data_IF_252764779688
#
_entry.id   IF_252764779688
#
_cell.length_a   1.000
_cell.length_b   1.000
_cell.length_c   1.000
_cell.angle_alpha   90.00
_cell.angle_beta   90.00
_cell.angle_gamma   90.00
#
_symmetry.space_group_name_H-M   'P 1'
#
loop_
_entity.id
_entity.type
_entity.pdbx_description
1 polymer ?
#
# COMPACT_ATOMS: atom_id res chain seq x y z
N UNK A 1 -32.38 -1.69 26.54
CA UNK A 1 -32.31 -2.26 25.49
C UNK A 1 -32.09 -2.21 23.96
N UNK A 2 -32.53 -1.19 24.22
CA UNK A 2 -32.90 -0.70 22.61
C UNK A 2 -32.01 0.18 22.06
N UNK A 3 -31.75 1.13 23.07
CA UNK A 3 -30.71 2.17 22.71
C UNK A 3 -29.56 1.73 22.63
N UNK A 4 -29.12 0.77 23.43
CA UNK A 4 -27.73 0.09 22.88
C UNK A 4 -27.27 -0.96 22.31
N UNK A 5 -28.87 -1.22 21.67
CA UNK A 5 -28.71 -1.96 19.95
C UNK A 5 -28.51 -1.08 19.28
N UNK A 6 -29.36 0.12 19.08
CA UNK A 6 -28.99 1.18 17.97
C UNK A 6 -27.69 1.85 18.25
N UNK A 7 -26.90 1.65 19.84
CA UNK A 7 -25.35 2.42 19.29
C UNK A 7 -24.60 1.26 18.81
N UNK A 8 -24.59 0.33 19.28
CA UNK A 8 -23.82 -1.22 18.65
C UNK A 8 -24.41 -1.17 16.82
N UNK A 9 -25.21 -0.80 16.28
CA UNK A 9 -25.65 -1.31 15.30
C UNK A 9 -24.68 0.04 13.97
N UNK A 10 -25.28 1.56 15.05
CA UNK A 10 -24.08 2.47 14.80
C UNK A 10 -23.07 2.41 14.45
N UNK A 11 -22.06 2.11 15.48
CA UNK A 11 -20.78 1.86 15.40
C UNK A 11 -19.94 0.25 14.89
N UNK A 12 -20.67 -0.52 14.18
CA UNK A 12 -20.55 -1.43 13.14
C UNK A 12 -20.67 -0.47 11.82
N UNK A 13 -21.63 0.54 11.52
CA UNK A 13 -22.19 1.36 10.38
C UNK A 13 -20.57 1.89 10.13
N UNK A 14 -20.47 2.42 11.36
CA UNK A 14 -19.17 3.35 11.07
C UNK A 14 -18.01 2.79 10.87
N UNK A 15 -17.47 1.42 11.64
CA UNK A 15 -16.63 0.57 11.23
C UNK A 15 -16.40 0.28 9.73
N UNK A 16 -17.77 -0.34 9.07
CA UNK A 16 -18.09 -0.55 8.17
C UNK A 16 -17.39 0.51 6.92
N UNK A 17 -18.16 1.73 7.11
CA UNK A 17 -18.08 3.11 6.42
C UNK A 17 -16.37 3.46 6.22
N UNK A 18 -15.50 3.49 7.42
CA UNK A 18 -14.49 3.57 7.51
C UNK A 18 -13.63 2.33 6.83
N UNK A 19 -13.80 1.11 7.05
CA UNK A 19 -13.14 -0.23 6.18
C UNK A 19 -13.28 0.07 4.48
N UNK A 20 -14.01 0.24 4.00
CA UNK A 20 -14.79 0.57 2.47
C UNK A 20 -14.34 1.76 1.84
N UNK A 21 -14.90 3.09 2.76
CA UNK A 21 -15.06 4.03 1.36
C UNK A 21 -13.22 4.70 2.11
N UNK A 22 -12.62 4.43 3.21
CA UNK A 22 -11.80 5.31 3.31
C UNK A 22 -10.57 4.68 2.16
N UNK A 23 -10.48 3.55 1.99
CA UNK A 23 -9.30 2.83 0.54
C UNK A 23 -9.48 3.64 -0.49
N UNK A 24 -11.03 3.51 -0.68
CA UNK A 24 -11.00 4.30 -1.86
C UNK A 24 -10.71 5.86 -2.71
N UNK A 25 -10.94 6.64 -1.17
CA UNK A 25 -10.30 7.95 -0.93
C UNK A 25 -8.93 7.92 -1.07
N UNK A 26 -7.96 7.34 -1.09
CA UNK A 26 -6.87 7.42 -0.97
C UNK A 26 -6.18 7.31 -2.77
N UNK A 27 -5.63 8.47 -3.40
CA UNK A 27 -5.54 8.69 -4.87
C UNK A 27 -4.27 7.60 -4.89
N UNK A 28 -4.64 6.40 -5.20
CA UNK A 28 -3.82 5.53 -5.97
C UNK A 28 -3.69 4.78 -7.26
N UNK A 29 -4.38 6.05 -8.35
CA UNK A 29 -4.49 6.54 -9.47
C UNK A 29 -2.96 6.76 -10.39
N UNK A 30 -2.27 7.66 -9.69
CA UNK A 30 -0.99 7.73 -10.34
C UNK A 30 -0.08 6.44 -10.68
N UNK A 31 0.06 5.75 -9.67
CA UNK A 31 0.77 4.02 -9.99
C UNK A 31 -0.05 3.50 -10.95
N UNK A 32 -0.85 4.07 -11.54
CA UNK A 32 -1.25 3.33 -13.16
C UNK A 32 -0.23 3.86 -14.01
N UNK A 33 0.55 4.57 -13.80
CA UNK A 33 1.42 5.22 -14.91
C UNK A 33 2.45 5.87 -14.27
N UNK A 34 2.52 5.81 -12.80
CA UNK A 34 4.17 6.71 -12.54
C UNK A 34 4.52 5.56 -11.51
N UNK A 35 6.21 5.76 -11.08
CA UNK A 35 7.02 4.92 -10.57
C UNK A 35 6.36 5.50 -8.58
N UNK A 36 6.21 4.47 -8.52
CA UNK A 36 6.29 4.65 -6.51
C UNK A 36 7.29 5.36 -5.96
N UNK A 37 6.86 5.96 -5.01
CA UNK A 37 8.54 6.75 -4.43
C UNK A 37 8.74 5.95 -3.72
N UNK A 38 10.44 5.87 -2.89
CA UNK A 38 10.92 5.49 -2.06
C UNK A 38 10.21 4.93 -0.90
N UNK A 39 9.93 3.54 -0.96
CA UNK A 39 8.90 3.10 0.34
C UNK A 39 10.28 3.70 1.51
N UNK A 40 10.02 2.74 2.89
CA UNK A 40 10.66 3.67 4.30
C UNK A 40 11.20 2.10 4.56
N UNK A 41 11.12 1.03 3.83
CA UNK A 41 11.97 -0.19 3.89
C UNK A 41 12.94 0.35 2.76
N UNK A 42 12.80 0.23 1.45
CA UNK A 42 14.30 0.74 0.81
C UNK A 42 15.09 1.93 1.17
N UNK A 43 14.38 3.10 1.97
CA UNK A 43 15.56 4.05 2.83
C UNK A 43 16.11 3.50 3.89
N UNK A 44 15.49 2.35 4.51
CA UNK A 44 16.44 1.71 5.38
C UNK A 44 17.55 0.62 5.04
N UNK A 45 17.26 0.09 4.01
CA UNK A 45 18.28 -0.65 3.46
C UNK A 45 19.28 0.09 2.51
N UNK A 46 19.04 1.05 1.82
CA UNK A 46 19.95 1.98 1.76
C UNK A 46 20.79 2.36 2.36
N UNK A 47 20.28 3.40 3.69
CA UNK A 47 21.43 3.34 5.00
C UNK A 47 22.01 2.45 5.54
N UNK A 48 21.48 1.12 5.23
CA UNK A 48 22.43 -0.01 5.44
C UNK A 48 23.72 -0.38 4.55
N UNK A 49 23.22 -0.15 3.59
CA UNK A 49 24.20 -0.44 2.50
C UNK A 49 25.59 0.74 2.41
N UNK A 50 24.94 2.12 2.78
CA UNK A 50 25.54 3.03 2.69
C UNK A 50 26.69 3.17 4.06
N UNK A 51 26.30 2.63 5.51
CA UNK A 51 27.20 2.12 6.14
C UNK A 51 27.67 1.13 5.99
N UNK A 52 27.67 0.46 4.87
CA UNK A 52 28.66 -1.06 4.60
C UNK A 52 29.56 0.04 3.67
N UNK A 53 29.49 0.79 3.35
CA UNK A 53 30.50 1.48 2.32
C UNK A 53 30.19 1.05 0.91
N UNK A 54 28.83 0.44 0.57
CA UNK A 54 27.98 -0.03 -1.08
C UNK A 54 27.83 1.26 -1.40
N UNK A 55 27.83 2.18 -2.32
CA UNK A 55 27.37 3.02 -3.29
C UNK A 55 26.43 1.94 -4.47
N UNK A 56 25.49 2.13 -3.58
CA UNK A 56 23.89 1.17 -4.56
C UNK A 56 22.95 2.70 -5.19
N UNK A 57 22.78 2.14 -6.62
CA UNK A 57 21.90 3.78 -7.31
C UNK A 57 20.68 2.43 -7.64
N UNK A 58 19.69 3.10 -7.39
CA UNK A 58 18.32 2.56 -7.49
C UNK A 58 17.69 2.87 -9.41
N UNK A 59 17.40 1.23 -9.46
CA UNK A 59 16.91 2.14 -10.72
C UNK A 59 15.57 1.28 -10.58
N UNK A 60 14.42 2.09 -10.93
CA UNK A 60 13.54 1.76 -10.47
C UNK A 60 12.61 1.76 -12.20
N UNK A 61 11.80 0.83 -12.61
CA UNK A 61 11.38 1.01 -14.12
C UNK A 61 9.75 0.73 -14.23
N UNK A 62 8.84 1.01 -14.46
CA UNK A 62 7.53 1.37 -14.52
C UNK A 62 6.97 0.34 -15.12
N UNK A 63 6.39 -0.91 -14.81
CA UNK A 63 5.65 -1.64 -15.32
C UNK A 63 3.94 -1.91 -15.21
N UNK A 64 2.98 -2.15 -16.17
CA UNK A 64 2.04 -2.40 -15.65
C UNK A 64 1.63 -3.56 -15.29
N UNK A 65 1.05 -3.70 -14.56
CA UNK A 65 0.19 -5.22 -13.38
C UNK A 65 0.40 -6.45 -14.68
N UNK A 66 -0.30 -6.03 -15.83
CA UNK A 66 -0.65 -7.23 -16.50
C UNK A 66 0.56 -7.27 -17.45
N UNK A 67 1.55 -7.41 -17.25
CA UNK A 67 2.92 -7.72 -17.90
C UNK A 67 3.71 -8.55 -16.65
N UNK A 68 3.52 -7.97 -15.20
CA UNK A 68 3.77 -8.96 -14.54
C UNK A 68 3.14 -10.47 -14.34
N UNK A 69 3.87 -11.21 -14.47
CA UNK A 69 4.03 -12.76 -14.53
C UNK A 69 2.87 -13.21 -13.47
N UNK A 70 1.68 -14.10 -13.51
CA UNK A 70 0.96 -14.09 -13.19
C UNK A 70 1.68 -15.02 -11.69
N UNK A 71 2.38 -15.79 -11.56
CA UNK A 71 3.58 -16.59 -10.64
C UNK A 71 3.94 -15.73 -9.50
N UNK A 72 4.50 -14.25 -10.36
CA UNK A 72 5.07 -13.61 -9.55
C UNK A 72 3.95 -12.65 -8.73
N UNK A 73 2.90 -12.06 -9.58
CA UNK A 73 1.49 -11.71 -8.67
C UNK A 73 0.96 -12.54 -7.32
N UNK A 74 0.99 -14.08 -7.43
CA UNK A 74 0.85 -15.21 -6.57
C UNK A 74 1.45 -14.85 -5.40
N UNK A 75 3.08 -14.17 -5.28
CA UNK A 75 3.78 -14.70 -4.28
C UNK A 75 3.43 -13.66 -3.07
N UNK A 76 3.17 -12.37 -4.22
CA UNK A 76 3.49 -10.93 -2.98
C UNK A 76 1.90 -10.65 -2.86
N UNK A 77 0.60 -11.33 -3.46
CA UNK A 77 -1.07 -11.10 -3.00
C UNK A 77 -0.91 -11.97 -2.30
#
# INVERSE_FOLDING_TARGET
MKVLKTLIVILFLIIFLYTFIYPMLIPISYLKKENPKMTAMMKYRLNQWEKKGKKVKIKQIWVPLNKISPYLKKLYL
#
